data_IF_670631939736
#
_entry.id   IF_670631939736
#
_cell.length_a   1.000
_cell.length_b   1.000
_cell.length_c   1.000
_cell.angle_alpha   90.00
_cell.angle_beta   90.00
_cell.angle_gamma   90.00
#
_symmetry.space_group_name_H-M   'P 1'
#
loop_
_entity.id
_entity.type
_entity.pdbx_description
1 polymer ?
#
# COMPACT_ATOMS: atom_id res chain seq x y z
N UNK A 1 4.75 -14.99 1.53
CA UNK A 1 3.57 -13.89 1.34
C UNK A 1 2.15 -14.70 0.96
N UNK A 2 2.21 -15.17 -0.65
CA UNK A 2 1.08 -15.58 -0.95
C UNK A 2 0.19 -17.22 -0.13
N UNK A 3 0.95 -17.54 0.70
CA UNK A 3 0.29 -18.61 1.10
C UNK A 3 -0.24 -18.01 2.41
N UNK A 4 0.36 -16.97 3.37
CA UNK A 4 0.43 -17.14 4.47
C UNK A 4 -0.89 -15.73 4.39
N UNK A 5 -1.35 -15.02 3.32
CA UNK A 5 -2.15 -14.28 3.24
C UNK A 5 -3.85 -14.78 1.91
N UNK A 6 -3.32 -16.06 1.50
CA UNK A 6 -4.90 -16.33 0.68
C UNK A 6 -5.96 -16.41 1.34
N UNK A 7 -5.89 -17.46 2.78
CA UNK A 7 -6.60 -17.25 3.59
C UNK A 7 -7.84 -15.94 4.08
N UNK A 8 -6.94 -15.12 4.15
CA UNK A 8 -7.87 -13.45 4.46
C UNK A 8 -8.29 -12.96 2.47
N UNK A 9 -7.74 -13.24 1.98
CA UNK A 9 -8.06 -13.01 0.52
C UNK A 9 -9.12 -13.85 -0.13
N UNK A 10 -9.18 -15.11 0.74
CA UNK A 10 -10.98 -16.14 0.24
C UNK A 10 -11.60 -15.47 1.30
N UNK A 11 -11.60 -14.58 2.62
CA UNK A 11 -12.68 -14.41 3.25
C UNK A 11 -13.08 -12.89 2.65
N UNK A 12 -12.25 -11.99 1.99
CA UNK A 12 -13.12 -10.75 1.74
C UNK A 12 -13.19 -10.96 -0.02
N UNK A 13 -12.69 -12.13 -0.68
CA UNK A 13 -13.75 -12.57 -1.65
C UNK A 13 -15.26 -13.39 -1.48
N UNK A 14 -15.27 -13.80 -0.86
CA UNK A 14 -16.07 -14.51 -0.11
C UNK A 14 -17.73 -13.44 0.37
N UNK A 15 -16.86 -12.70 1.43
CA UNK A 15 -17.65 -11.36 1.39
C UNK A 15 -18.44 -10.55 -0.05
N UNK A 16 -17.60 -10.20 -0.51
CA UNK A 16 -17.75 -9.80 -2.08
C UNK A 16 -18.95 -10.57 -2.78
N UNK A 17 -18.83 -11.87 -3.06
CA UNK A 17 -19.44 -13.03 -3.44
C UNK A 17 -20.84 -12.91 -3.12
N UNK A 18 -20.91 -12.37 -1.76
CA UNK A 18 -22.25 -12.54 -0.67
C UNK A 18 -22.56 -11.37 -0.84
N UNK A 19 -22.78 -10.42 -1.78
CA UNK A 19 -22.93 -8.66 -2.00
C UNK A 19 -22.68 -7.92 -0.79
N UNK A 20 -21.32 -8.26 -0.34
CA UNK A 20 -21.06 -7.65 0.89
C UNK A 20 -19.52 -7.29 0.85
N UNK A 21 -19.59 -6.14 -0.21
CA UNK A 21 -18.31 -5.73 -0.99
C UNK A 21 -17.49 -4.63 -0.02
N UNK A 22 -18.17 -4.02 0.57
CA UNK A 22 -17.82 -3.20 1.81
C UNK A 22 -16.96 -4.22 2.96
N UNK A 23 -17.54 -5.23 3.31
CA UNK A 23 -16.68 -5.66 4.24
C UNK A 23 -15.40 -6.29 4.02
N UNK A 24 -15.49 -7.01 2.38
CA UNK A 24 -14.60 -7.10 1.92
C UNK A 24 -13.20 -6.42 1.97
N UNK A 25 -13.64 -5.08 1.74
CA UNK A 25 -12.41 -4.30 0.97
C UNK A 25 -11.98 -4.00 2.29
N UNK A 26 -12.84 -3.42 4.10
CA UNK A 26 -12.78 -2.85 4.90
C UNK A 26 -11.43 -4.06 5.85
N UNK A 27 -11.80 -5.53 5.22
CA UNK A 27 -10.94 -6.32 5.74
C UNK A 27 -9.36 -6.26 5.06
N UNK A 28 -9.37 -6.05 4.18
CA UNK A 28 -8.13 -6.17 3.24
C UNK A 28 -7.48 -4.40 3.76
N UNK A 29 -8.09 -3.69 3.65
CA UNK A 29 -7.35 -2.40 4.19
C UNK A 29 -7.16 -1.93 5.21
N UNK A 30 -7.67 -2.67 6.24
CA UNK A 30 -7.51 -3.19 7.49
C UNK A 30 -6.08 -3.83 7.63
N UNK A 31 -6.09 -5.15 7.01
CA UNK A 31 -4.30 -5.69 6.50
C UNK A 31 -3.72 -5.53 5.98
N UNK A 32 -3.85 -4.80 4.99
CA UNK A 32 -2.55 -3.41 4.76
C UNK A 32 -2.28 -2.63 5.81
N UNK A 33 -3.23 -2.00 6.54
CA UNK A 33 -2.54 -1.09 7.86
C UNK A 33 -1.95 -1.72 8.81
N UNK A 34 -2.23 -2.81 9.21
CA UNK A 34 -1.85 -3.72 10.32
C UNK A 34 -0.16 -4.12 9.69
N UNK A 35 0.02 -4.56 8.36
CA UNK A 35 1.32 -4.71 7.51
C UNK A 35 2.12 -3.67 7.62
N UNK A 36 1.58 -2.54 7.25
CA UNK A 36 2.29 -1.31 7.26
C UNK A 36 2.69 -0.84 8.36
N UNK A 37 2.01 -1.11 9.38
CA UNK A 37 2.45 -0.51 11.16
C UNK A 37 2.78 -1.52 11.79
N UNK A 38 1.89 -2.17 12.43
CA UNK A 38 2.42 -3.11 13.24
C UNK A 38 3.21 -4.04 12.99
N UNK A 39 3.48 -4.99 11.97
CA UNK A 39 4.73 -5.48 11.36
C UNK A 39 5.67 -5.01 11.49
N UNK A 40 5.91 -3.70 10.56
CA UNK A 40 7.14 -3.30 10.38
C UNK A 40 7.64 -2.69 11.90
N UNK A 41 6.64 -2.11 12.61
CA UNK A 41 7.20 -1.34 14.20
C UNK A 41 7.38 -2.88 15.09
N UNK A 42 6.91 -3.76 15.19
CA UNK A 42 7.47 -5.22 15.44
C UNK A 42 8.91 -5.22 15.03
N UNK A 43 9.50 -5.23 13.62
CA UNK A 43 10.29 -5.70 13.40
C UNK A 43 11.42 -5.06 14.15
N UNK A 44 11.23 -3.92 14.12
CA UNK A 44 12.40 -2.93 14.45
C UNK A 44 12.55 -3.14 15.87
N UNK A 45 11.86 -3.07 16.69
CA UNK A 45 11.43 -3.73 18.02
C UNK A 45 12.31 -5.19 18.24
N UNK A 46 11.78 -6.05 17.82
CA UNK A 46 12.36 -7.82 17.84
C UNK A 46 13.97 -7.43 17.51
N UNK A 47 14.16 -6.78 17.04
CA UNK A 47 15.59 -6.34 15.95
C UNK A 47 16.68 -5.46 17.26
N UNK A 48 15.97 -4.57 17.65
CA UNK A 48 16.41 -3.53 18.81
C UNK A 48 16.48 -4.32 19.75
N UNK A 49 15.57 -5.69 20.55
CA UNK A 49 16.20 -6.37 21.49
C UNK A 49 16.83 -7.55 21.17
N UNK A 50 16.78 -8.04 20.10
CA UNK A 50 17.84 -9.37 19.21
C UNK A 50 19.70 -8.59 19.31
N UNK A 51 19.69 -7.13 19.40
CA UNK A 51 21.42 -6.74 18.94
C UNK A 51 21.65 -5.72 20.23
N UNK A 52 22.43 -6.77 21.40
CA UNK A 52 22.75 -5.39 22.21
C UNK A 52 23.56 -4.43 21.49
N UNK A 53 23.16 -3.11 21.97
CA UNK A 53 24.14 -1.59 21.87
C UNK A 53 23.76 -1.02 20.92
N UNK A 54 23.07 -1.28 19.91
CA UNK A 54 22.35 -0.19 19.06
C UNK A 54 20.45 0.19 19.04
N UNK A 55 20.14 0.78 20.41
CA UNK A 55 18.79 0.81 19.85
C UNK A 55 17.81 1.89 19.34
N UNK A 56 16.94 0.96 18.63
CA UNK A 56 15.69 1.35 17.71
C UNK A 56 16.41 1.03 16.16
N UNK A 57 17.28 0.47 15.55
CA UNK A 57 18.23 0.28 14.77
C UNK A 57 17.22 -1.09 14.12
N UNK A 58 16.91 -1.04 12.34
CA UNK A 58 16.67 -1.96 11.63
C UNK A 58 17.41 -1.52 10.54
N UNK A 59 19.13 -1.51 10.37
CA UNK A 59 19.57 -1.21 8.95
C UNK A 59 18.96 -1.71 7.78
N UNK A 60 18.62 -0.87 6.96
CA UNK A 60 18.56 -1.57 5.56
C UNK A 60 19.57 -1.13 4.89
N UNK A 61 19.57 -2.09 3.69
CA UNK A 61 20.37 -2.05 2.59
C UNK A 61 19.90 -1.12 1.28
N UNK A 62 20.98 -0.86 0.50
CA UNK A 62 20.75 -0.06 -0.87
C UNK A 62 19.29 -0.78 -1.44
N UNK A 63 19.32 -1.92 -1.62
CA UNK A 63 18.26 -2.68 -2.06
C UNK A 63 16.83 -2.96 -1.02
N UNK A 64 17.10 -3.16 0.35
CA UNK A 64 15.66 -2.99 0.93
C UNK A 64 15.08 -1.46 0.90
N UNK A 65 16.13 -0.11 0.67
CA UNK A 65 15.60 0.80 0.80
C UNK A 65 14.80 1.23 -0.08
N UNK A 66 15.39 0.56 -1.42
CA UNK A 66 14.58 0.90 -2.77
C UNK A 66 13.28 0.13 -2.48
N UNK A 67 13.20 -1.52 -2.10
CA UNK A 67 12.10 -1.95 -1.88
C UNK A 67 10.82 -1.63 -0.98
N UNK A 68 11.80 -1.16 0.13
CA UNK A 68 10.63 0.06 1.04
C UNK A 68 10.31 0.77 0.46
N UNK A 69 10.75 2.18 -0.20
CA UNK A 69 10.30 3.24 -1.00
C UNK A 69 9.25 2.99 -2.01
N UNK A 70 9.88 1.97 -2.96
CA UNK A 70 8.83 1.11 -4.13
C UNK A 70 7.44 0.86 -3.46
N UNK A 71 7.14 0.12 -2.30
CA UNK A 71 5.78 -0.34 -1.47
C UNK A 71 5.50 1.13 -0.77
N UNK A 72 5.84 1.95 -0.33
CA UNK A 72 5.06 3.04 0.40
C UNK A 72 4.98 3.87 -1.01
N UNK A 73 5.23 4.17 -2.26
CA UNK A 73 5.27 4.64 -3.52
C UNK A 73 3.54 4.01 -3.80
N UNK A 74 3.20 2.80 -3.94
CA UNK A 74 2.52 2.13 -4.72
C UNK A 74 1.16 2.47 -3.47
N UNK A 75 1.40 1.97 -2.12
CA UNK A 75 0.83 2.07 -1.18
C UNK A 75 0.10 3.72 -1.10
N UNK A 76 0.89 4.70 -1.32
CA UNK A 76 0.21 6.30 -1.30
C UNK A 76 -0.57 6.04 -2.71
N UNK A 77 0.07 5.55 -3.76
CA UNK A 77 -0.87 5.56 -4.82
C UNK A 77 -2.47 4.75 -4.52
N UNK A 78 -2.21 3.84 -4.35
CA UNK A 78 -3.62 3.10 -3.85
C UNK A 78 -4.67 3.87 -2.83
N UNK A 79 -3.86 4.56 -2.06
CA UNK A 79 -5.05 5.68 -0.84
C UNK A 79 -4.98 6.53 -1.70
N UNK A 80 -4.84 7.04 -2.66
CA UNK A 80 -5.23 8.30 -3.82
C UNK A 80 -6.52 7.41 -4.08
N UNK A 81 -6.40 6.63 -4.88
CA UNK A 81 -7.27 6.01 -5.59
C UNK A 81 -8.50 5.82 -4.38
N UNK A 82 -8.79 5.13 -3.19
CA UNK A 82 -9.68 4.95 -2.67
C UNK A 82 -10.09 5.78 -1.61
N UNK A 83 -9.33 7.25 -1.10
CA UNK A 83 -9.82 7.96 -0.75
C UNK A 83 -11.13 9.05 -0.81
N UNK A 84 -11.28 9.16 -2.35
CA UNK A 84 -12.45 9.62 -2.94
C UNK A 84 -13.58 8.71 -2.88
N UNK A 85 -14.08 7.42 -2.14
CA UNK A 85 -14.63 6.36 -1.79
C UNK A 85 -15.12 5.73 -2.99
N UNK A 86 -14.81 5.99 -4.06
CA UNK A 86 -15.89 5.64 -5.36
C UNK A 86 -13.98 4.77 -6.12
N UNK A 87 -14.65 3.74 -5.59
CA UNK A 87 -13.46 2.05 -5.87
C UNK A 87 -14.09 2.10 -7.18
N UNK A 88 -13.98 2.56 -8.42
CA UNK A 88 -14.43 1.29 -9.78
C UNK A 88 -13.41 0.58 -10.21
N UNK A 89 -13.73 -0.69 -10.89
CA UNK A 89 -13.30 -1.62 -11.38
C UNK A 89 -11.86 -0.93 -12.02
N UNK A 90 -12.06 -0.04 -12.69
CA UNK A 90 -10.66 0.33 -13.65
C UNK A 90 -9.64 0.72 -12.73
N UNK A 91 -9.95 1.45 -11.64
CA UNK A 91 -9.00 1.11 -10.38
C UNK A 91 -8.47 0.59 -9.91
N UNK A 92 -9.41 -0.73 -9.86
CA UNK A 92 -8.60 -2.21 -8.98
C UNK A 92 -7.73 -2.77 -10.35
N UNK A 93 -8.03 -2.36 -11.58
CA UNK A 93 -7.35 -3.54 -12.45
C UNK A 93 -5.90 -2.45 -13.07
N UNK A 94 -6.31 -0.88 -12.53
CA UNK A 94 -5.16 -0.03 -12.27
C UNK A 94 -3.56 -0.84 -11.60
N UNK A 95 -4.32 -0.99 -10.04
CA UNK A 95 -3.50 -1.47 -9.28
C UNK A 95 -2.41 -2.57 -9.99
N UNK A 96 -3.70 -3.68 -10.05
CA UNK A 96 -3.47 -4.95 -10.12
C UNK A 96 -2.52 -4.82 -11.51
N UNK A 97 -2.40 -4.32 -12.93
CA UNK A 97 -1.60 -4.12 -13.60
C UNK A 97 -0.36 -3.57 -13.43
N UNK A 98 -0.31 -2.65 -12.80
CA UNK A 98 1.31 -1.76 -12.37
C UNK A 98 1.62 -2.29 -11.00
N UNK A 99 0.79 -3.31 -10.02
CA UNK A 99 1.51 -4.20 -9.44
C UNK A 99 2.12 -5.44 -10.21
N UNK A 100 1.40 -6.18 -11.24
CA UNK A 100 1.86 -7.34 -11.71
C UNK A 100 3.18 -7.21 -12.39
N UNK A 101 3.50 -6.07 -13.65
CA UNK A 101 4.30 -5.05 -14.66
C UNK A 101 5.47 -5.15 -13.99
N UNK A 102 5.63 -4.47 -12.66
CA UNK A 102 7.11 -4.25 -11.92
C UNK A 102 7.26 -5.71 -11.15
N UNK A 103 6.51 -6.67 -11.48
CA UNK A 103 6.92 -8.08 -10.84
C UNK A 103 8.26 -8.79 -11.63
N UNK A 104 8.29 -8.37 -12.35
CA UNK A 104 9.29 -8.81 -13.95
C UNK A 104 10.00 -8.35 -13.92
N UNK A 105 10.31 -6.56 -12.80
CA UNK A 105 11.74 -6.05 -12.84
C UNK A 105 11.75 -6.08 -11.58
N UNK A 106 13.49 -6.93 -11.66
CA UNK A 106 13.51 -6.93 -10.42
C UNK A 106 15.47 -6.40 -9.80
N UNK A 107 15.19 -5.31 -11.35
CA UNK A 107 17.03 -4.80 -10.95
C UNK A 107 16.39 -3.56 -10.45
N UNK A 108 17.35 -3.11 -9.45
CA UNK A 108 17.22 -2.02 -8.22
C UNK A 108 16.86 -1.17 -9.00
N UNK A 109 17.35 -0.42 -10.24
CA UNK A 109 17.27 1.31 -10.68
C UNK A 109 15.69 1.02 -11.92
N UNK A 110 15.75 -0.30 -12.12
CA UNK A 110 14.02 -0.31 -12.69
C UNK A 110 13.31 -0.19 -11.28
N UNK A 111 13.04 -0.78 -10.84
CA UNK A 111 12.30 -0.54 -9.21
C UNK A 111 11.97 0.93 -8.49
N UNK A 112 13.37 1.77 -8.93
CA UNK A 112 13.16 3.14 -8.44
C UNK A 112 12.49 3.91 -9.43
N UNK A 113 12.55 3.68 -10.69
CA UNK A 113 12.06 4.33 -11.85
C UNK A 113 9.91 4.35 -11.59
N UNK A 114 10.00 2.51 -11.23
CA UNK A 114 8.70 2.43 -10.94
C UNK A 114 8.10 2.77 -9.57
N UNK A 115 8.84 2.99 -8.38
CA UNK A 115 8.50 4.05 -7.26
C UNK A 115 8.35 5.66 -7.74
N UNK A 116 8.82 6.06 -8.29
CA UNK A 116 8.47 7.50 -9.04
C UNK A 116 7.66 8.11 -10.14
N UNK A 117 7.56 7.02 -11.02
CA UNK A 117 6.48 6.45 -11.58
C UNK A 117 4.72 6.18 -10.61
N UNK A 118 4.76 6.06 -9.64
CA UNK A 118 3.88 6.11 -8.32
C UNK A 118 3.61 6.89 -7.65
N UNK A 119 4.47 7.96 -7.35
CA UNK A 119 4.40 9.02 -6.86
C UNK A 119 3.92 9.79 -7.69
N UNK A 120 4.05 9.75 -9.41
CA UNK A 120 3.96 11.15 -10.56
C UNK A 120 2.57 10.55 -10.88
N UNK A 121 2.31 9.26 -10.88
CA UNK A 121 0.54 8.83 -11.11
C UNK A 121 0.05 9.36 -9.85
N UNK A 122 0.30 9.24 -8.55
CA UNK A 122 -0.29 10.26 -7.27
C UNK A 122 -0.57 11.74 -7.61
N UNK A 123 0.68 12.15 -8.01
CA UNK A 123 0.65 13.43 -7.74
C UNK A 123 -0.14 13.96 -8.84
N UNK A 124 -0.34 13.57 -10.42
CA UNK A 124 -1.32 13.94 -11.13
C UNK A 124 -2.74 13.87 -10.63
N UNK A 125 -2.79 12.48 -10.12
CA UNK A 125 -4.09 12.33 -9.94
C UNK A 125 -4.99 13.56 -8.84
N UNK A 126 -3.91 13.35 -7.50
CA UNK A 126 -3.75 14.80 -6.77
C UNK A 126 -3.69 16.18 -7.48
N UNK A 127 -3.53 16.31 -8.68
CA UNK A 127 -3.30 17.31 -9.39
C UNK A 127 -4.76 17.84 -10.21
N UNK A 128 -5.49 16.73 -11.00
CA UNK A 128 -6.69 16.31 -11.55
C UNK A 128 -7.94 16.64 -10.50
N UNK A 129 -7.71 16.14 -9.82
CA UNK A 129 -8.62 15.95 -8.46
C UNK A 129 -8.74 16.50 -7.57
N UNK A 130 -7.76 18.25 -6.95
CA UNK A 130 -7.29 18.64 -6.02
C UNK A 130 -8.14 19.05 -5.29
N UNK A 131 -9.29 19.55 -5.68
CA UNK A 131 -10.68 19.93 -5.05
C UNK A 131 -11.41 19.14 -4.61
N UNK A 132 -11.29 17.64 -5.38
CA UNK A 132 -11.88 16.69 -4.22
C UNK A 132 -11.11 16.09 -3.25
N UNK A 133 -9.88 16.62 -3.69
CA UNK A 133 -8.67 15.65 -2.24
C UNK A 133 -9.04 16.82 -1.10
N UNK A 134 -9.09 17.98 -1.43
CA UNK A 134 -8.91 19.09 -0.45
C UNK A 134 -10.30 18.77 0.05
N UNK A 135 -11.41 18.45 -0.18
CA UNK A 135 -12.61 18.27 0.71
C UNK A 135 -12.46 16.89 1.61
N UNK A 136 -11.94 16.02 1.32
CA UNK A 136 -11.81 15.08 2.35
C UNK A 136 -10.47 15.21 3.54
N UNK A 137 -9.92 16.72 3.74
CA UNK A 137 -9.49 16.89 4.17
C UNK A 137 -9.66 18.34 5.12
N UNK A 138 -10.68 19.11 4.02
CA UNK A 138 -11.73 20.05 4.71
C UNK A 138 -12.91 19.84 5.19
N UNK A 139 -13.19 20.48 6.32
CA UNK A 139 -14.33 20.36 7.41
C UNK A 139 -15.40 19.07 7.71
N UNK A 140 -14.93 17.98 8.82
CA UNK A 140 -15.90 17.79 9.43
C UNK A 140 -17.47 17.96 9.80
N UNK A 141 -18.00 18.93 9.59
CA UNK A 141 -19.30 19.72 9.79
C UNK A 141 -20.24 19.74 8.59
N UNK A 142 -20.91 18.36 8.51
CA UNK A 142 -22.33 19.17 8.70
C UNK A 142 -22.90 17.43 8.67
#
# INVERSE_FOLDING_TARGET
PLASESPEIIIAILFTLRANPVAGLTTLISSEVNQLTLLIGSMVLIFSFASPGVPLSFPLDDRQSIEFLLTSAMSVFAILLIAPRIITWKAGAVLLVTFVAHLFFTDPQMRLYFAYGFFALGGVLVLMNWRRVMHIFGNPTE
#
